data_IF_435240100775
#
_entry.id   IF_435240100775
#
_cell.length_a   1.000
_cell.length_b   1.000
_cell.length_c   1.000
_cell.angle_alpha   90.00
_cell.angle_beta   90.00
_cell.angle_gamma   90.00
#
_symmetry.space_group_name_H-M   'P 1'
#
loop_
_entity.id
_entity.type
_entity.pdbx_description
1 polymer ?
#
# COMPACT_ATOMS: atom_id res chain seq x y z
N UNK A 1 -8.43 -6.92 5.78
CA UNK A 1 -7.70 -7.37 5.08
C UNK A 1 -8.04 -6.95 3.68
N UNK A 2 -6.69 -6.84 2.60
CA UNK A 2 -6.95 -6.58 1.22
C UNK A 2 -6.85 -7.93 -0.08
N UNK A 3 -7.13 -7.72 -1.15
CA UNK A 3 -7.17 -8.65 -1.65
C UNK A 3 -6.71 -7.89 -3.13
N UNK A 4 -5.66 -8.95 -3.74
CA UNK A 4 -4.96 -8.40 -5.24
C UNK A 4 -6.05 -8.91 -5.91
N UNK A 5 -6.19 -7.92 -7.40
CA UNK A 5 -6.62 -7.59 -8.53
C UNK A 5 -5.64 -7.79 -9.61
N UNK A 6 -5.79 -9.25 -10.27
CA UNK A 6 -5.16 -9.25 -11.22
C UNK A 6 -5.69 -9.15 -12.94
N UNK A 7 -4.59 -8.97 -13.81
CA UNK A 7 -4.98 -9.49 -15.45
C UNK A 7 -4.13 -8.11 -15.47
N UNK A 8 -3.47 -8.61 -17.29
CA UNK A 8 -2.65 -7.35 -17.44
C UNK A 8 -3.55 -6.43 -18.86
N UNK A 9 -4.83 -6.11 -18.64
CA UNK A 9 -5.38 -5.59 -19.41
C UNK A 9 -6.69 -4.56 -18.34
N UNK A 10 -6.78 -3.52 -18.62
CA UNK A 10 -8.15 -2.68 -17.90
C UNK A 10 -9.82 -3.17 -17.82
N UNK A 11 -9.94 -4.46 -18.63
CA UNK A 11 -11.38 -5.37 -18.46
C UNK A 11 -11.06 -6.27 -17.89
N UNK A 12 -9.57 -6.58 -17.79
CA UNK A 12 -9.17 -7.82 -16.84
C UNK A 12 -8.91 -7.63 -15.62
N UNK A 13 -8.55 -6.67 -14.89
CA UNK A 13 -8.72 -6.14 -13.46
C UNK A 13 -10.13 -5.60 -13.32
N UNK A 14 -11.14 -5.27 -14.30
CA UNK A 14 -12.32 -5.05 -13.26
C UNK A 14 -12.95 -5.95 -13.65
N UNK A 15 -13.25 -6.88 -14.23
CA UNK A 15 -13.50 -8.90 -13.88
C UNK A 15 -13.11 -9.08 -13.01
N UNK A 16 -11.82 -8.62 -13.03
CA UNK A 16 -11.45 -9.28 -10.73
C UNK A 16 -11.54 -9.17 -9.81
N UNK A 17 -12.07 -7.21 -9.93
CA UNK A 17 -12.48 -6.39 -9.25
C UNK A 17 -14.36 -6.82 -8.84
N UNK A 18 -14.96 -7.21 -9.51
CA UNK A 18 -16.56 -7.08 -9.84
C UNK A 18 -15.92 -9.09 -8.72
N UNK A 19 -15.19 -9.94 -9.23
CA UNK A 19 -15.34 -10.90 -8.18
C UNK A 19 -14.96 -10.95 -6.89
N UNK A 20 -13.81 -9.97 -6.60
CA UNK A 20 -14.11 -9.56 -5.35
C UNK A 20 -14.70 -8.67 -4.40
N UNK A 21 -15.80 -7.91 -5.07
CA UNK A 21 -16.75 -7.49 -4.25
C UNK A 21 -17.70 -8.28 -4.19
N UNK A 22 -18.14 -9.31 -4.89
CA UNK A 22 -19.08 -10.33 -4.58
C UNK A 22 -18.39 -11.28 -3.85
N UNK A 23 -17.31 -11.35 -3.35
CA UNK A 23 -16.99 -12.55 -2.04
C UNK A 23 -16.71 -11.31 -1.21
N UNK A 24 -17.09 -9.89 -0.91
CA UNK A 24 -16.84 -9.32 0.21
C UNK A 24 -15.97 -8.34 0.75
N UNK A 25 -14.91 -8.56 -0.15
CA UNK A 25 -13.73 -7.50 -0.06
C UNK A 25 -13.80 -6.18 -0.19
N UNK A 26 -13.48 -5.33 1.07
CA UNK A 26 -14.03 -3.87 0.68
C UNK A 26 -12.33 -3.08 0.37
N UNK A 27 -11.00 -3.93 0.14
CA UNK A 27 -10.01 -3.16 -0.17
C UNK A 27 -9.71 -4.37 -0.84
N UNK A 28 -9.18 -3.02 -2.39
CA UNK A 28 -8.18 -4.20 -3.32
C UNK A 28 -7.01 -3.79 -3.63
N UNK A 29 -6.20 -4.28 -4.27
CA UNK A 29 -5.00 -3.75 -4.49
C UNK A 29 -4.44 -4.10 -5.41
N UNK A 30 -3.80 -3.34 -6.61
CA UNK A 30 -3.61 -3.54 -7.78
C UNK A 30 -2.03 -3.56 -8.03
N UNK A 31 -1.10 -4.56 -8.51
CA UNK A 31 0.02 -4.42 -8.57
C UNK A 31 0.77 -3.62 -10.19
N UNK A 32 1.43 -2.76 -9.68
CA UNK A 32 1.97 -1.67 -10.51
C UNK A 32 3.20 -2.22 -10.48
N UNK A 33 4.16 -1.00 -11.43
CA UNK A 33 5.51 -1.51 -11.22
C UNK A 33 6.17 -1.40 -12.35
N UNK A 34 5.85 -1.56 -13.26
CA UNK A 34 6.50 -1.89 -14.92
C UNK A 34 5.76 -0.47 -15.87
N UNK A 35 4.57 -0.47 -16.65
CA UNK A 35 4.50 0.57 -17.44
C UNK A 35 3.52 1.81 -16.48
N UNK A 36 4.33 2.75 -16.85
CA UNK A 36 3.71 3.77 -15.73
C UNK A 36 2.55 4.32 -16.58
N UNK A 37 1.91 4.11 -17.47
CA UNK A 37 0.95 4.57 -18.69
C UNK A 37 -0.22 2.92 -18.20
N UNK A 38 0.31 2.28 -18.78
CA UNK A 38 -0.53 0.69 -18.76
C UNK A 38 -0.99 0.79 -17.05
N UNK A 39 -0.25 0.38 -16.45
CA UNK A 39 -0.36 0.61 -15.07
C UNK A 39 -1.40 1.31 -14.06
N UNK A 40 -1.43 2.84 -14.28
CA UNK A 40 -2.17 3.65 -14.42
C UNK A 40 -3.86 3.40 -15.33
N UNK A 41 -3.88 2.87 -15.91
CA UNK A 41 -5.00 2.56 -16.64
C UNK A 41 -5.99 1.17 -16.34
N UNK A 42 -5.02 0.94 -15.68
CA UNK A 42 -5.48 -0.87 -14.99
C UNK A 42 -6.08 -0.31 -13.81
N UNK A 43 -5.22 1.05 -12.49
CA UNK A 43 -5.82 1.67 -11.25
C UNK A 43 -6.89 2.07 -12.31
N UNK A 44 -6.73 2.79 -12.62
CA UNK A 44 -8.23 3.68 -12.90
C UNK A 44 -9.21 2.94 -12.99
N UNK A 45 -9.28 1.66 -13.81
CA UNK A 45 -9.84 0.61 -14.24
C UNK A 45 -10.69 0.09 -13.06
N UNK A 46 -9.93 -0.29 -12.26
CA UNK A 46 -10.14 -0.82 -10.45
C UNK A 46 -11.12 0.07 -10.03
N UNK A 47 -10.63 1.96 -10.19
CA UNK A 47 -11.39 2.76 -9.05
C UNK A 47 -12.67 2.89 -10.07
N UNK A 48 -12.80 2.97 -11.02
CA UNK A 48 -14.04 3.46 -11.64
C UNK A 48 -15.09 2.43 -11.74
N UNK A 49 -14.90 1.06 -11.80
CA UNK A 49 -15.62 -0.12 -11.48
C UNK A 49 -15.77 -0.13 -9.87
N UNK A 50 -15.20 0.31 -8.90
CA UNK A 50 -15.41 0.12 -7.58
C UNK A 50 -16.32 1.00 -6.83
N UNK A 51 -16.04 2.06 -7.54
CA UNK A 51 -16.62 3.12 -6.80
C UNK A 51 -15.76 3.80 -5.28
N UNK A 52 -16.22 5.05 -5.12
CA UNK A 52 -15.63 5.76 -4.06
C UNK A 52 -15.05 4.75 -2.44
N UNK A 53 -16.20 3.93 -2.38
CA UNK A 53 -16.89 3.09 -1.24
C UNK A 53 -15.55 2.50 -1.02
N UNK A 54 -14.93 1.71 -1.81
CA UNK A 54 -13.27 0.74 -1.82
C UNK A 54 -12.58 1.16 -2.09
N UNK A 55 -11.36 0.98 -0.72
CA UNK A 55 -10.36 1.37 -1.20
C UNK A 55 -9.09 0.75 -1.75
N UNK A 56 -8.47 1.39 -2.67
CA UNK A 56 -7.76 1.00 -3.71
C UNK A 56 -6.56 1.31 -3.68
N UNK A 57 -5.59 0.20 -3.63
CA UNK A 57 -3.82 0.33 -3.40
C UNK A 57 -3.25 0.28 -4.61
N UNK A 58 -2.38 0.80 -4.64
CA UNK A 58 -1.91 0.76 -6.71
C UNK A 58 -0.57 0.31 -5.50
N UNK A 59 -0.05 -1.16 -5.68
CA UNK A 59 1.22 -1.10 -4.90
C UNK A 59 2.30 -1.58 -6.14
N UNK A 60 3.94 -0.84 -6.23
CA UNK A 60 4.43 -0.66 -6.96
C UNK A 60 5.99 -1.73 -6.59
N UNK A 61 5.75 -2.34 -5.47
CA UNK A 61 6.51 -2.67 -4.96
C UNK A 61 8.20 -2.75 -5.16
N UNK A 62 8.59 -1.09 -5.19
CA UNK A 62 9.68 -0.44 -5.30
C UNK A 62 10.05 -0.40 -6.85
N UNK A 63 9.10 -0.58 -7.74
CA UNK A 63 9.47 -1.18 -9.16
C UNK A 63 9.49 0.09 -9.98
N UNK A 64 8.84 1.28 -9.45
CA UNK A 64 9.35 2.48 -10.11
C UNK A 64 10.40 3.12 -9.73
N UNK A 65 11.59 3.87 -10.86
CA UNK A 65 12.42 5.15 -10.72
C UNK A 65 11.27 6.17 -10.95
N UNK A 66 12.20 7.36 -9.97
CA UNK A 66 11.65 8.10 -9.37
C UNK A 66 10.68 9.02 -10.67
N UNK A 67 11.26 9.37 -12.04
CA UNK A 67 10.79 9.73 -13.27
C UNK A 67 9.25 8.77 -13.60
N UNK A 68 9.50 7.68 -13.77
CA UNK A 68 8.02 6.58 -13.83
C UNK A 68 7.27 7.02 -12.61
N UNK A 69 7.21 6.86 -11.56
CA UNK A 69 6.37 6.91 -10.33
C UNK A 69 5.78 8.26 -10.62
N UNK A 70 6.72 9.81 -11.11
CA UNK A 70 5.58 11.19 -11.67
C UNK A 70 5.03 10.71 -12.91
N UNK A 71 5.39 9.96 -14.07
CA UNK A 71 4.17 9.47 -14.66
C UNK A 71 3.55 9.11 -14.76
N UNK A 72 3.29 7.86 -13.72
CA UNK A 72 2.14 7.55 -13.32
C UNK A 72 1.16 8.09 -12.21
N UNK A 73 1.98 8.74 -11.18
CA UNK A 73 0.87 9.99 -10.90
C UNK A 73 0.12 10.86 -11.82
N UNK A 74 0.94 11.06 -12.31
CA UNK A 74 0.27 12.15 -13.37
C UNK A 74 -0.64 11.67 -14.43
N UNK A 75 -0.80 10.71 -14.81
CA UNK A 75 -1.88 9.69 -15.44
C UNK A 75 -2.83 9.32 -14.52
N UNK A 76 -2.43 8.94 -13.31
CA UNK A 76 -3.87 9.06 -12.14
C UNK A 76 -4.73 10.11 -11.95
N UNK A 77 -3.86 11.48 -12.27
CA UNK A 77 -4.78 12.74 -12.02
C UNK A 77 -4.70 12.97 -10.94
N UNK A 78 -5.82 13.69 -9.83
CA UNK A 78 -5.81 13.60 -8.67
C UNK A 78 -5.69 12.84 -7.54
N UNK A 79 -5.82 11.34 -8.25
CA UNK A 79 -5.49 10.34 -7.08
C UNK A 79 -6.56 9.97 -6.46
N UNK A 80 -7.77 10.53 -6.02
CA UNK A 80 -8.53 10.46 -5.50
C UNK A 80 -9.18 8.91 -4.73
N UNK A 81 -9.16 9.02 -3.78
CA UNK A 81 -9.31 7.11 -3.34
C UNK A 81 -8.14 6.41 -3.28
N UNK A 82 -6.78 6.78 -4.05
CA UNK A 82 -5.89 5.92 -4.54
C UNK A 82 -4.95 5.73 -3.50
N UNK A 83 -4.52 4.79 -2.25
CA UNK A 83 -3.32 4.59 -1.96
C UNK A 83 -2.04 3.92 -2.45
N UNK A 84 -0.89 4.92 -2.70
CA UNK A 84 0.17 4.39 -3.51
C UNK A 84 0.91 4.05 -2.15
N UNK A 85 1.41 2.18 -2.66
CA UNK A 85 2.24 1.32 -1.79
C UNK A 85 3.70 1.48 -2.37
N UNK A 86 4.52 1.86 -1.71
CA UNK A 86 6.07 1.75 -2.11
C UNK A 86 6.08 1.90 -3.63
N UNK A 87 5.96 3.23 -4.11
CA UNK A 87 6.34 3.38 -5.36
C UNK A 87 8.02 2.99 -6.05
N UNK A 88 9.06 3.90 -5.19
CA UNK A 88 10.16 3.74 -5.62
C UNK A 88 10.84 3.07 -4.56
N UNK A 89 12.44 2.69 -4.69
CA UNK A 89 13.22 1.74 -3.90
C UNK A 89 13.56 2.94 -2.65
N UNK A 90 13.33 3.82 -2.66
CA UNK A 90 14.20 4.37 -1.05
C UNK A 90 13.41 5.53 -0.64
N UNK A 91 13.10 5.93 0.45
CA UNK A 91 12.49 6.91 1.28
C UNK A 91 12.79 8.51 0.41
N UNK A 92 14.12 8.66 -0.17
CA UNK A 92 14.13 10.02 -0.61
C UNK A 92 13.60 9.89 -1.65
N UNK A 93 13.21 8.68 -2.84
CA UNK A 93 12.63 9.18 -3.67
C UNK A 93 10.89 9.38 -3.33
N UNK A 94 10.89 8.77 -2.55
CA UNK A 94 9.19 9.05 -2.47
C UNK A 94 8.77 10.27 -1.53
N UNK A 95 10.14 10.71 -0.81
CA UNK A 95 9.58 11.85 -0.17
C UNK A 95 9.88 12.87 -1.56
N UNK A 96 10.50 12.74 -2.58
CA UNK A 96 10.98 13.65 -4.11
C UNK A 96 9.60 13.59 -4.86
N UNK A 97 8.89 12.39 -4.85
CA UNK A 97 7.72 11.83 -5.48
C UNK A 97 6.62 12.37 -5.16
N UNK A 98 6.26 13.40 -3.50
CA UNK A 98 5.55 13.52 -2.36
C UNK A 98 5.07 15.05 -3.33
N UNK A 99 5.85 15.90 -3.74
CA UNK A 99 5.53 17.42 -4.75
C UNK A 99 4.64 17.17 -5.87
N UNK A 100 4.42 15.93 -6.06
CA UNK A 100 3.40 15.31 -7.14
C UNK A 100 2.56 14.53 -6.95
N UNK A 101 2.04 14.46 -5.49
CA UNK A 101 1.25 13.09 -5.15
C UNK A 101 0.95 13.68 -3.93
N UNK A 102 -0.66 14.32 -4.06
CA UNK A 102 -1.27 14.93 -2.68
C UNK A 102 -2.61 13.41 -2.17
N UNK A 103 -2.40 12.54 -2.89
CA UNK A 103 -2.81 11.28 -2.33
C UNK A 103 -2.31 10.30 -1.40
N UNK A 104 -3.13 9.60 -0.35
CA UNK A 104 -2.51 8.87 0.74
C UNK A 104 -1.33 7.73 -0.08
N UNK A 105 0.39 7.75 0.82
CA UNK A 105 1.39 7.03 0.30
C UNK A 105 1.69 6.23 1.87
N UNK A 106 1.99 4.95 1.28
CA UNK A 106 1.95 4.15 2.08
C UNK A 106 3.44 3.24 2.36
N UNK A 107 3.97 3.06 2.75
CA UNK A 107 5.18 2.56 3.26
C UNK A 107 5.77 1.39 3.46
N UNK A 108 6.06 -0.03 2.63
CA UNK A 108 6.33 -1.50 2.58
C UNK A 108 7.46 -1.55 2.73
N UNK A 109 8.63 -1.88 1.58
CA UNK A 109 9.72 -2.16 1.51
C UNK A 109 10.75 -1.26 2.35
N UNK A 110 10.43 -0.20 2.41
CA UNK A 110 11.27 0.68 3.50
C UNK A 110 11.00 0.79 4.67
N UNK A 111 10.02 0.07 5.31
CA UNK A 111 9.17 0.08 6.62
C UNK A 111 9.93 -1.13 7.22
N UNK A 112 11.86 -1.24 7.89
CA UNK A 112 12.44 -2.20 7.78
C UNK A 112 12.57 -2.15 9.60
N UNK A 113 12.23 -1.28 10.09
CA UNK A 113 12.88 -0.83 12.11
C UNK A 113 11.94 0.69 12.10
N UNK A 114 11.86 0.60 13.43
CA UNK A 114 11.37 1.69 14.08
C UNK A 114 12.34 2.58 13.56
N UNK A 115 13.64 2.92 13.62
CA UNK A 115 14.35 3.96 12.83
C UNK A 115 13.55 4.77 11.93
N UNK A 116 13.14 3.71 10.43
CA UNK A 116 12.79 3.85 9.61
C UNK A 116 11.68 4.58 9.31
N UNK A 117 10.71 4.31 10.18
CA UNK A 117 9.53 4.90 10.66
C UNK A 117 9.33 6.28 10.97
N UNK A 118 10.31 6.53 11.76
CA UNK A 118 10.64 8.03 12.51
C UNK A 118 10.96 8.99 11.70
N UNK A 119 11.97 8.07 10.89
CA UNK A 119 12.43 8.86 9.59
C UNK A 119 11.61 9.12 8.47
N UNK A 120 10.72 8.22 7.86
CA UNK A 120 9.30 8.31 7.41
C UNK A 120 8.62 9.54 7.85
N UNK A 121 8.29 9.39 8.91
CA UNK A 121 7.86 10.39 9.76
C UNK A 121 8.05 12.00 9.59
N UNK A 122 9.27 11.84 10.00
CA UNK A 122 9.72 12.93 9.62
C UNK A 122 10.30 13.86 8.53
N UNK A 123 10.15 12.86 7.08
CA UNK A 123 10.10 13.48 6.15
C UNK A 123 8.21 13.27 5.70
N UNK A 124 7.85 13.29 6.14
CA UNK A 124 6.14 13.49 5.84
C UNK A 124 5.76 12.65 4.79
N UNK A 125 6.51 11.65 4.35
CA UNK A 125 6.37 11.09 3.06
C UNK A 125 5.02 9.33 3.54
N UNK A 126 4.94 9.17 4.89
CA UNK A 126 3.90 8.17 5.01
C UNK A 126 2.88 8.72 5.56
N UNK A 127 1.46 8.30 5.01
CA UNK A 127 0.23 8.32 5.72
C UNK A 127 -0.19 6.91 6.14
N UNK A 128 0.65 5.65 5.70
CA UNK A 128 0.50 4.46 5.94
C UNK A 128 1.72 3.85 5.81
N UNK A 129 1.56 3.01 6.82
CA UNK A 129 3.14 1.86 6.71
C UNK A 129 2.74 0.20 6.96
N UNK A 130 3.21 -0.53 5.94
CA UNK A 130 3.18 -2.15 6.02
C UNK A 130 4.40 -2.41 7.37
N UNK A 131 3.72 -3.22 8.46
CA UNK A 131 4.54 -4.10 9.25
C UNK A 131 4.89 -5.43 8.72
N UNK A 132 5.72 -5.87 7.90
CA UNK A 132 6.21 -7.37 8.14
C UNK A 132 7.38 -8.21 9.31
N UNK A 133 5.85 -8.69 9.60
CA UNK A 133 7.07 -9.40 11.33
C UNK A 133 8.38 -10.08 10.59
N UNK A 134 8.53 -11.05 9.94
CA UNK A 134 9.72 -11.11 9.57
C UNK A 134 11.29 -10.29 9.52
N UNK A 135 10.55 -9.11 7.89
CA UNK A 135 11.31 -8.38 8.11
C UNK A 135 12.11 -7.52 9.39
N UNK A 136 10.82 -7.14 10.24
CA UNK A 136 11.36 -6.64 11.54
C UNK A 136 11.88 -6.98 12.57
N UNK A 137 11.79 -8.57 12.66
CA UNK A 137 12.34 -9.56 13.17
C UNK A 137 11.60 -9.95 14.59
N UNK A 138 10.32 -9.80 14.16
CA UNK A 138 8.91 -10.80 14.92
C UNK A 138 8.06 -9.89 15.45
N UNK A 139 7.52 -10.06 16.52
CA UNK A 139 6.36 -9.44 17.39
C UNK A 139 6.14 -8.64 18.02
N UNK A 140 7.56 -8.17 18.75
CA UNK A 140 7.64 -7.47 19.83
C UNK A 140 8.16 -6.10 18.84
N UNK A 141 9.43 -6.03 18.23
CA UNK A 141 9.58 -4.42 17.10
C UNK A 141 8.43 -4.77 16.56
N UNK A 142 7.69 -5.67 15.70
CA UNK A 142 6.39 -5.09 14.94
C UNK A 142 5.22 -4.34 15.91
N UNK A 143 5.06 -4.88 17.04
CA UNK A 143 4.25 -4.35 17.87
C UNK A 143 5.13 -2.43 18.26
N UNK A 144 5.85 -2.30 18.78
CA UNK A 144 6.38 -1.46 18.94
C UNK A 144 6.19 -0.21 17.88
N UNK A 145 6.43 -0.81 16.58
CA UNK A 145 6.47 0.16 15.45
C UNK A 145 4.71 0.51 15.01
N UNK A 146 4.52 -0.53 15.03
CA UNK A 146 2.44 -0.28 14.98
C UNK A 146 2.11 0.77 15.98
N UNK A 147 2.59 0.35 17.51
CA UNK A 147 1.72 1.49 18.36
C UNK A 147 2.48 2.72 18.58
N UNK A 148 3.74 2.73 17.63
CA UNK A 148 4.31 4.70 17.69
C UNK A 148 3.61 4.59 16.40
N UNK A 149 3.58 4.25 15.33
CA UNK A 149 2.93 4.44 14.51
C UNK A 149 1.17 5.38 14.50
N UNK A 150 0.50 4.22 15.20
CA UNK A 150 -0.77 5.09 16.17
C UNK A 150 -0.07 6.46 16.56
N UNK A 151 0.38 6.46 17.34
CA UNK A 151 0.62 7.82 18.30
C UNK A 151 0.94 8.85 17.04
N UNK A 152 1.40 8.31 16.17
CA UNK A 152 1.83 9.27 15.35
C UNK A 152 0.81 9.86 14.44
N UNK A 153 -0.20 9.30 14.13
CA UNK A 153 -1.44 9.51 13.36
C UNK A 153 -1.44 8.62 11.66
N UNK A 154 -0.07 7.10 11.92
CA UNK A 154 0.48 6.98 10.44
C UNK A 154 -0.70 5.70 10.95
N UNK A 155 -1.30 5.51 9.81
CA UNK A 155 -2.00 4.03 9.35
C UNK A 155 -0.90 2.91 9.45
N UNK A 156 -1.50 1.45 9.83
CA UNK A 156 -0.63 0.48 9.67
C UNK A 156 -1.63 -0.70 9.50
N UNK A 157 -0.93 -1.23 8.52
CA UNK A 157 -0.78 -2.56 7.58
C UNK A 157 -0.19 -3.45 8.44
N UNK A 158 -0.76 -4.63 9.34
CA UNK A 158 0.36 -5.59 9.64
C UNK A 158 -0.01 -7.23 8.68
N UNK A 159 1.17 -7.44 8.33
CA UNK A 159 1.10 -8.49 6.83
C UNK A 159 2.65 -9.48 6.89
N UNK A 160 2.20 -10.21 5.85
CA UNK A 160 3.65 -10.76 6.13
C UNK A 160 3.91 -11.52 3.96
N UNK A 161 4.72 -11.33 3.91
CA UNK A 161 5.13 -12.08 2.28
C UNK A 161 4.55 -13.60 2.17
N UNK A 162 4.76 -14.29 3.10
CA UNK A 162 4.93 -15.98 3.17
C UNK A 162 4.56 -16.14 4.73
N UNK A 163 4.19 -17.61 4.72
CA UNK A 163 4.32 -18.48 5.99
C UNK A 163 2.73 -18.98 6.51
N UNK A 164 3.57 -19.98 7.09
CA UNK A 164 2.51 -21.00 7.67
C UNK A 164 1.24 -20.39 8.24
N UNK A 165 0.54 -21.41 8.56
CA UNK A 165 -0.77 -21.04 9.47
C UNK A 165 -0.48 -20.16 10.23
N UNK A 166 0.70 -19.93 11.72
CA UNK A 166 1.29 -19.68 12.69
C UNK A 166 1.21 -18.51 12.24
N UNK A 167 2.04 -17.86 11.56
CA UNK A 167 2.79 -16.62 10.63
C UNK A 167 0.87 -15.94 10.64
N UNK A 168 0.27 -16.85 9.76
CA UNK A 168 -0.98 -16.02 9.38
C UNK A 168 -2.22 -15.39 11.06
N UNK A 169 -1.98 -16.69 11.35
CA UNK A 169 -2.64 -16.39 12.83
C UNK A 169 -1.82 -15.29 13.91
N UNK A 170 -0.78 -15.19 13.93
CA UNK A 170 0.17 -14.02 14.31
C UNK A 170 -0.15 -12.42 13.97
N UNK A 171 -0.26 -12.56 12.80
CA UNK A 171 -1.01 -11.43 12.11
C UNK A 171 -2.12 -10.72 11.88
N UNK A 172 -2.80 -12.09 12.13
CA UNK A 172 -4.44 -11.67 12.37
C UNK A 172 -4.69 -11.01 13.12
N UNK A 173 -3.69 -11.56 14.51
CA UNK A 173 -4.41 -10.97 16.29
C UNK A 173 -3.67 -9.70 16.30
N UNK A 174 -2.61 -9.60 15.78
CA UNK A 174 -1.84 -8.16 15.67
C UNK A 174 -2.87 -7.05 14.89
N UNK A 175 -3.32 -7.34 13.79
CA UNK A 175 -4.11 -6.70 13.01
C UNK A 175 -5.53 -6.28 13.82
N UNK A 176 -6.18 -7.42 14.65
CA UNK A 176 -7.30 -7.49 15.39
C UNK A 176 -7.23 -6.50 16.83
N UNK A 177 -5.96 -6.50 17.37
CA UNK A 177 -5.40 -5.55 18.32
C UNK A 177 -5.22 -3.86 17.76
N UNK A 178 -5.02 -3.73 16.47
CA UNK A 178 -4.55 -2.12 16.01
C UNK A 178 -6.14 -1.71 15.81
N UNK A 179 -5.87 -0.37 16.27
CA UNK A 179 -6.79 0.34 15.93
C UNK A 179 -7.17 0.62 14.62
N UNK A 180 -8.30 0.56 14.09
CA UNK A 180 -9.20 1.15 12.66
C UNK A 180 -8.43 2.22 11.97
N UNK A 181 -7.46 2.55 11.15
CA UNK A 181 -7.31 4.05 11.18
C UNK A 181 -8.00 4.06 9.65
N UNK A 182 -8.31 3.34 8.88
CA UNK A 182 -8.86 3.56 7.46
C UNK A 182 -10.04 2.48 7.07
#
# INVERSE_FOLDING_TARGET
LYRPVQGPTPDDVRATARLRLQQGYRRLQVKVGDDPIVDAQRVLAVRDEVGDDIVTFADANCGFSLSAARRFVRELGDGAGIFLEQPCATLGECDALRSSWDGPMVMDETSTSLAALLEAHRLQVADGVTVKLTRVGGITPAALIRDVAVGLGIGVTVEDASGCNLAYMTFAHMNASTPAQW
#
